data_IF_351562915961
#
_entry.id   IF_351562915961
#
_cell.length_a   1.000
_cell.length_b   1.000
_cell.length_c   1.000
_cell.angle_alpha   90.00
_cell.angle_beta   90.00
_cell.angle_gamma   90.00
#
_symmetry.space_group_name_H-M   'P 1'
#
loop_
_entity.id
_entity.type
_entity.pdbx_description
1 polymer ?
#
# COMPACT_ATOMS: atom_id res chain seq x y z
N UNK A 1 23.97 0.77 40.08
CA UNK A 1 23.21 -0.45 40.01
C UNK A 1 23.20 -1.09 39.09
N UNK A 2 23.49 -2.49 38.68
CA UNK A 2 23.43 -3.49 37.71
C UNK A 2 22.04 -4.17 37.35
N UNK A 3 21.48 -4.17 36.35
CA UNK A 3 19.95 -5.34 36.45
C UNK A 3 20.26 -6.51 35.37
N UNK A 4 19.58 -6.92 35.30
CA UNK A 4 19.14 -8.04 34.12
C UNK A 4 20.03 -9.16 33.81
N UNK A 5 20.08 -9.81 33.24
CA UNK A 5 20.86 -11.09 33.35
C UNK A 5 22.34 -10.93 32.23
N UNK A 6 22.24 -9.86 31.31
CA UNK A 6 23.31 -8.77 30.90
C UNK A 6 24.24 -8.23 31.94
N UNK A 7 23.99 -8.07 33.61
CA UNK A 7 24.76 -7.27 34.09
C UNK A 7 25.16 -6.03 33.79
N UNK A 8 24.13 -5.48 33.24
CA UNK A 8 24.29 -3.74 32.63
C UNK A 8 24.03 -2.75 33.45
N UNK A 9 24.24 -1.75 33.58
CA UNK A 9 23.56 -0.35 34.58
C UNK A 9 22.06 -0.47 33.24
N UNK A 10 21.19 0.60 34.50
CA UNK A 10 20.30 1.23 34.02
C UNK A 10 20.81 2.23 32.42
N UNK A 11 19.52 1.58 31.37
CA UNK A 11 19.76 2.97 29.99
C UNK A 11 18.14 3.23 30.22
N UNK A 12 18.01 4.54 30.00
CA UNK A 12 16.77 5.13 29.62
C UNK A 12 16.06 5.15 28.36
N UNK A 13 16.99 4.43 27.31
CA UNK A 13 16.37 4.07 25.81
C UNK A 13 15.90 2.69 25.82
N UNK A 14 15.87 1.99 26.64
CA UNK A 14 16.25 0.58 26.41
C UNK A 14 14.72 0.31 27.42
N UNK A 15 13.71 -0.46 27.16
CA UNK A 15 12.57 -0.88 27.49
C UNK A 15 12.75 -2.24 28.46
N UNK A 16 12.59 -2.07 29.39
CA UNK A 16 12.78 -3.21 30.88
C UNK A 16 11.43 -3.64 31.60
N UNK A 17 10.95 -4.72 32.20
CA UNK A 17 10.28 -5.01 32.64
C UNK A 17 10.46 -5.89 34.32
N UNK A 18 9.74 -5.86 35.53
CA UNK A 18 10.58 -6.16 36.16
C UNK A 18 10.02 -7.53 36.74
N UNK A 19 10.90 -8.17 37.07
CA UNK A 19 10.26 -9.89 37.44
C UNK A 19 9.43 -9.89 38.95
N UNK A 20 8.17 -10.50 39.34
CA UNK A 20 7.24 -10.29 39.74
C UNK A 20 8.04 -11.09 41.40
N UNK A 21 8.82 -12.30 41.23
CA UNK A 21 9.24 -13.14 41.91
C UNK A 21 10.65 -12.81 42.50
N UNK A 22 11.48 -12.40 41.28
CA UNK A 22 12.74 -11.91 42.07
C UNK A 22 13.20 -10.53 42.22
N UNK A 23 12.04 -9.30 41.81
CA UNK A 23 12.11 -7.80 42.06
C UNK A 23 13.26 -7.45 41.02
N UNK A 24 14.14 -7.98 40.28
CA UNK A 24 14.89 -7.50 39.40
C UNK A 24 14.49 -7.37 38.08
N UNK A 25 15.14 -6.01 37.67
CA UNK A 25 14.59 -5.28 36.14
C UNK A 25 15.57 -6.20 35.21
N UNK A 26 14.81 -6.49 33.99
CA UNK A 26 15.29 -7.19 33.05
C UNK A 26 15.16 -6.29 31.50
N UNK A 27 16.00 -6.19 30.74
CA UNK A 27 15.28 -5.63 29.26
C UNK A 27 14.77 -6.65 28.50
N UNK A 28 13.46 -5.85 27.75
CA UNK A 28 12.68 -6.63 26.99
C UNK A 28 13.59 -7.36 26.13
N UNK A 29 14.55 -7.15 25.08
CA UNK A 29 15.52 -7.85 24.46
C UNK A 29 16.49 -8.82 24.65
N UNK A 30 16.59 -8.61 25.55
CA UNK A 30 17.57 -9.86 26.68
C UNK A 30 16.27 -11.14 27.03
N UNK A 31 14.99 -11.15 27.28
CA UNK A 31 14.26 -12.12 27.42
C UNK A 31 13.05 -11.99 27.30
N UNK A 32 13.05 -11.80 25.71
CA UNK A 32 12.31 -12.21 24.78
C UNK A 32 10.98 -11.31 24.71
N UNK A 33 10.93 -9.86 25.24
CA UNK A 33 9.54 -9.70 26.02
C UNK A 33 9.77 -8.35 25.17
N UNK A 34 9.04 -7.86 24.24
CA UNK A 34 8.72 -6.49 23.86
C UNK A 34 7.72 -5.65 24.38
N UNK A 35 8.00 -4.68 23.94
CA UNK A 35 7.57 -3.03 24.88
C UNK A 35 6.02 -3.40 24.65
N UNK A 36 5.46 -3.37 23.45
CA UNK A 36 3.99 -3.66 23.43
C UNK A 36 3.16 -4.87 23.82
N UNK A 37 4.17 -5.53 24.38
CA UNK A 37 3.46 -6.73 25.13
C UNK A 37 2.86 -7.00 26.65
N UNK A 38 4.33 -5.46 26.94
CA UNK A 38 4.49 -5.42 28.52
C UNK A 38 3.02 -4.89 28.95
N UNK A 39 2.22 -4.35 28.75
CA UNK A 39 0.80 -3.94 29.16
C UNK A 39 -0.24 -5.21 29.01
N UNK A 40 -0.06 -6.59 28.53
CA UNK A 40 -0.77 -7.00 28.46
C UNK A 40 -0.28 -8.50 29.39
N UNK A 41 1.04 -8.34 30.01
CA UNK A 41 1.26 -9.12 31.32
C UNK A 41 0.96 -8.59 32.52
N UNK A 42 0.60 -9.74 33.18
CA UNK A 42 0.00 -9.82 34.01
C UNK A 42 1.15 -9.95 35.63
N UNK A 43 1.45 -10.93 35.78
CA UNK A 43 2.86 -11.34 36.92
C UNK A 43 4.14 -11.57 35.52
N UNK A 44 5.12 -10.85 35.46
CA UNK A 44 6.57 -11.99 34.73
C UNK A 44 6.76 -12.29 35.63
N UNK A 45 7.62 -13.12 35.55
CA UNK A 45 8.44 -14.13 35.82
C UNK A 45 9.84 -14.02 34.87
N UNK A 46 11.31 -14.23 35.31
CA UNK A 46 12.03 -13.89 34.19
C UNK A 46 12.48 -15.44 34.01
N UNK A 47 13.70 -15.26 33.10
CA UNK A 47 13.79 -17.16 32.98
C UNK A 47 14.56 -17.64 33.86
N UNK A 48 14.57 -17.34 34.69
CA UNK A 48 14.96 -18.11 36.21
C UNK A 48 13.88 -18.48 36.82
N UNK A 49 13.26 -17.48 37.28
CA UNK A 49 12.09 -17.76 38.37
C UNK A 49 11.36 -18.47 37.52
N UNK A 50 11.00 -18.66 36.35
CA UNK A 50 9.84 -19.21 35.87
C UNK A 50 10.12 -21.13 35.94
N UNK A 51 11.33 -21.57 36.71
CA UNK A 51 11.44 -22.52 36.90
C UNK A 51 11.27 -22.79 38.33
N UNK A 52 10.80 -21.68 38.95
CA UNK A 52 10.60 -22.28 40.63
C UNK A 52 9.17 -21.63 40.60
N UNK A 53 8.36 -20.51 40.05
CA UNK A 53 7.58 -19.63 40.27
C UNK A 53 6.05 -20.08 38.64
N UNK A 54 6.38 -20.47 37.80
CA UNK A 54 5.84 -21.14 36.65
C UNK A 54 5.86 -20.25 36.07
N UNK A 55 5.28 -20.10 34.61
CA UNK A 55 5.27 -19.18 33.53
C UNK A 55 4.59 -17.77 33.60
N UNK A 56 4.98 -16.67 32.99
CA UNK A 56 4.60 -15.27 33.27
C UNK A 56 2.99 -15.74 33.01
N UNK A 57 1.79 -14.94 33.50
CA UNK A 57 -0.03 -14.78 33.29
C UNK A 57 -0.03 -13.50 32.38
N UNK A 58 -0.34 -14.05 31.84
CA UNK A 58 -1.15 -12.61 30.94
C UNK A 58 -2.49 -12.33 31.81
N UNK A 59 -2.43 -10.63 31.41
CA UNK A 59 -4.35 -10.48 32.19
C UNK A 59 -5.20 -11.10 31.93
N UNK A 60 -6.04 -11.61 32.91
CA UNK A 60 -7.04 -12.37 32.21
C UNK A 60 -8.11 -11.73 31.39
N UNK A 61 -8.57 -11.67 30.14
CA UNK A 61 -9.46 -11.13 29.12
C UNK A 61 -10.34 -11.66 29.64
N UNK A 62 -11.64 -11.07 30.37
CA UNK A 62 -12.61 -11.38 30.75
C UNK A 62 -13.60 -12.22 29.90
N UNK A 63 -13.48 -13.38 29.57
CA UNK A 63 -14.92 -14.02 29.15
C UNK A 63 -16.12 -13.84 29.82
N UNK A 64 -16.86 -13.05 28.80
CA UNK A 64 -18.17 -12.98 29.20
C UNK A 64 -18.84 -14.54 29.28
N UNK A 65 -19.36 -14.14 30.83
CA UNK A 65 -20.40 -15.60 31.32
C UNK A 65 -21.74 -14.86 31.03
N UNK A 66 -22.81 -16.05 30.63
CA UNK A 66 -23.97 -15.30 30.28
C UNK A 66 -25.07 -14.43 31.89
N UNK A 67 -24.57 -14.53 32.80
CA UNK A 67 -25.35 -13.80 33.87
C UNK A 67 -24.69 -12.81 34.85
N UNK A 68 -24.90 -11.50 34.18
CA UNK A 68 -24.13 -10.25 34.85
C UNK A 68 -25.33 -8.85 34.61
N UNK A 69 -26.02 -9.21 35.61
CA UNK A 69 -27.13 -8.12 36.01
C UNK A 69 -26.50 -7.15 36.21
N UNK A 70 -26.09 -5.96 35.75
CA UNK A 70 -26.07 -4.50 35.65
C UNK A 70 -24.75 -4.18 36.30
N UNK A 71 -24.78 -2.81 35.95
CA UNK A 71 -23.32 -1.65 35.75
C UNK A 71 -21.83 -1.82 35.92
N UNK A 72 -21.81 -1.89 34.17
CA UNK A 72 -20.43 -1.19 33.51
C UNK A 72 -21.24 -0.61 32.28
N UNK A 73 -21.02 0.54 32.30
CA UNK A 73 -21.94 1.44 31.03
C UNK A 73 -21.04 2.04 30.15
N UNK A 74 -19.15 1.34 30.39
CA UNK A 74 -18.17 1.73 29.02
C UNK A 74 -18.51 0.78 28.50
N UNK A 75 -19.60 0.67 27.27
CA UNK A 75 -19.32 -0.12 25.84
C UNK A 75 -18.21 0.95 25.04
N UNK A 76 -16.78 0.05 25.35
CA UNK A 76 -16.29 0.43 24.85
C UNK A 76 -16.12 0.32 23.12
N UNK A 77 -16.15 1.26 22.22
CA UNK A 77 -15.92 1.14 20.92
C UNK A 77 -15.33 0.35 20.30
N UNK A 78 -15.34 -0.47 19.22
CA UNK A 78 -14.92 -1.66 18.88
C UNK A 78 -13.76 -0.79 17.49
N UNK A 79 -12.79 -0.92 18.02
CA UNK A 79 -11.08 -0.92 17.43
C UNK A 79 -11.56 -1.41 15.78
N UNK A 80 -10.75 -1.10 14.71
CA UNK A 80 -10.61 -1.57 13.22
C UNK A 80 -9.72 -1.78 13.11
N UNK A 81 -9.82 -3.66 12.85
CA UNK A 81 -8.60 -4.80 12.50
C UNK A 81 -8.88 -5.47 13.96
N UNK A 82 -9.62 -5.33 14.85
CA UNK A 82 -10.00 -6.17 15.95
C UNK A 82 -11.03 -7.52 15.47
N UNK A 83 -10.65 -8.47 15.77
CA UNK A 83 -11.65 -9.54 15.67
C UNK A 83 -13.45 -9.70 15.86
N UNK A 84 -13.32 -9.03 16.60
CA UNK A 84 -15.18 -8.45 16.73
C UNK A 84 -15.57 -7.11 15.27
N UNK A 85 -14.29 -6.41 15.36
CA UNK A 85 -14.63 -5.34 13.94
C UNK A 85 -14.58 -6.60 12.88
N UNK A 86 -13.58 -7.49 12.24
CA UNK A 86 -14.00 -8.54 11.21
C UNK A 86 -14.77 -9.40 11.13
N UNK A 87 -15.10 -9.82 12.43
CA UNK A 87 -16.67 -10.49 12.46
C UNK A 87 -17.66 -9.51 12.06
N UNK A 88 -17.75 -8.35 11.90
CA UNK A 88 -18.98 -7.37 12.02
C UNK A 88 -18.34 -6.82 10.49
N UNK A 89 -17.70 -6.68 10.19
CA UNK A 89 -17.23 -6.12 8.48
C UNK A 89 -17.95 -7.44 7.52
N UNK A 90 -17.46 -8.64 7.72
CA UNK A 90 -17.72 -9.90 6.89
C UNK A 90 -19.52 -10.10 7.25
N UNK A 91 -20.29 -9.38 8.03
CA UNK A 91 -21.62 -9.80 8.04
C UNK A 91 -21.83 -8.30 7.43
N UNK A 92 -21.47 -6.85 7.17
CA UNK A 92 -21.68 -6.07 6.40
C UNK A 92 -22.49 -6.20 5.38
N UNK A 93 -23.47 -5.32 4.49
CA UNK A 93 -23.30 -5.49 3.39
C UNK A 93 -22.49 -4.31 2.43
N UNK A 94 -22.40 -4.20 1.36
CA UNK A 94 -22.21 -3.09 0.29
C UNK A 94 -22.68 -3.52 -1.21
N UNK A 95 -22.59 -2.17 -1.97
CA UNK A 95 -22.61 -2.88 -3.16
C UNK A 95 -21.70 -2.78 -3.81
N UNK A 96 -21.99 -4.22 -5.19
CA UNK A 96 -20.95 -4.74 -5.76
C UNK A 96 -20.23 -3.97 -6.65
N UNK A 97 -18.79 -4.01 -6.60
CA UNK A 97 -17.88 -2.83 -7.81
C UNK A 97 -18.54 -3.31 -9.48
N UNK A 98 -18.86 -4.25 -9.19
CA UNK A 98 -19.38 -4.68 -11.06
C UNK A 98 -20.02 -2.95 -11.02
N UNK A 99 -20.70 -2.57 -10.35
CA UNK A 99 -21.01 -1.04 -10.88
C UNK A 99 -19.94 0.04 -11.07
N UNK A 100 -18.93 -0.14 -11.08
CA UNK A 100 -17.85 0.66 -11.08
C UNK A 100 -16.50 -0.08 -11.58
N UNK A 101 -16.41 -0.91 -12.00
CA UNK A 101 -15.54 -1.50 -12.35
C UNK A 101 -15.51 -2.24 -14.39
N UNK A 102 -14.68 -1.63 -14.58
CA UNK A 102 -13.95 -1.53 -16.02
C UNK A 102 -13.42 -3.14 -16.30
N UNK A 103 -13.99 -4.28 -17.09
CA UNK A 103 -13.86 -5.27 -17.02
C UNK A 103 -12.62 -4.97 -18.69
N UNK A 104 -11.28 -5.08 -18.59
CA UNK A 104 -10.53 -5.80 -19.47
C UNK A 104 -9.70 -6.80 -19.82
N UNK A 105 -9.81 -7.34 -21.05
CA UNK A 105 -8.82 -8.26 -21.09
C UNK A 105 -7.26 -7.15 -21.03
N UNK A 106 -6.38 -8.93 -20.83
CA UNK A 106 -4.71 -7.96 -21.19
C UNK A 106 -4.22 -7.35 -22.48
N UNK A 107 -5.11 -7.51 -23.49
CA UNK A 107 -5.00 -6.96 -24.65
C UNK A 107 -5.63 -5.73 -25.33
N UNK A 108 -6.87 -5.13 -24.55
CA UNK A 108 -7.55 -3.91 -23.81
C UNK A 108 -6.76 -3.27 -23.50
N UNK A 109 -6.03 -3.48 -22.61
CA UNK A 109 -5.52 -2.49 -21.73
C UNK A 109 -3.97 -1.89 -22.23
N UNK A 110 -4.47 -1.29 -22.95
CA UNK A 110 -3.24 -0.23 -23.64
C UNK A 110 -3.20 1.15 -23.04
N UNK A 111 -1.68 2.05 -23.52
CA UNK A 111 -1.80 3.32 -23.46
C UNK A 111 -2.91 4.07 -24.45
N UNK A 112 -2.98 3.78 -25.50
CA UNK A 112 -4.48 4.56 -26.31
C UNK A 112 -5.92 4.52 -25.80
N UNK A 113 -6.22 2.82 -24.99
CA UNK A 113 -7.63 3.02 -25.02
C UNK A 113 -7.29 3.75 -23.46
N UNK A 114 -6.29 3.98 -22.48
CA UNK A 114 -6.81 4.63 -21.33
C UNK A 114 -6.33 6.11 -21.51
N UNK A 115 -5.73 6.61 -22.91
CA UNK A 115 -5.52 8.01 -23.32
C UNK A 115 -6.85 8.74 -23.68
N UNK A 116 -8.11 7.45 -24.65
CA UNK A 116 -9.58 7.77 -25.00
C UNK A 116 -10.19 7.62 -23.64
N UNK A 117 -10.42 6.72 -23.21
CA UNK A 117 -11.33 6.68 -22.40
C UNK A 117 -10.80 6.83 -20.88
N UNK A 118 -9.48 7.42 -20.40
CA UNK A 118 -9.21 7.39 -18.96
C UNK A 118 -9.05 6.20 -18.19
N UNK A 119 -8.59 6.82 -16.91
CA UNK A 119 -7.98 6.01 -15.81
C UNK A 119 -8.62 6.64 -14.85
N UNK A 120 -10.28 6.49 -14.72
CA UNK A 120 -10.64 7.09 -13.39
C UNK A 120 -11.49 6.13 -12.66
N UNK A 121 -12.02 4.86 -13.52
CA UNK A 121 -12.18 4.10 -12.65
C UNK A 121 -11.44 2.52 -12.20
N UNK A 122 -11.68 1.52 -11.47
CA UNK A 122 -10.85 0.31 -10.95
C UNK A 122 -11.32 -0.86 -12.23
N UNK A 123 -10.10 -0.91 -12.95
CA UNK A 123 -9.76 -1.78 -14.09
C UNK A 123 -9.47 -3.21 -13.62
N UNK A 124 -10.48 -4.65 -13.94
CA UNK A 124 -10.11 -5.66 -13.18
C UNK A 124 -9.86 -6.47 -14.79
N UNK A 125 -8.53 -7.46 -14.25
CA UNK A 125 -8.56 -7.62 -15.55
C UNK A 125 -8.85 -9.46 -14.96
N UNK A 126 -9.44 -10.35 -15.36
CA UNK A 126 -9.70 -11.15 -15.08
C UNK A 126 -8.68 -12.53 -15.18
N UNK A 127 -7.99 -12.32 -16.45
CA UNK A 127 -7.06 -12.80 -16.48
C UNK A 127 -5.24 -12.40 -16.86
N UNK A 128 -4.26 -13.18 -16.50
CA UNK A 128 -2.63 -12.18 -16.89
C UNK A 128 -2.49 -12.45 -17.74
N UNK A 129 -3.04 -13.06 -18.83
CA UNK A 129 -2.96 -12.90 -20.49
C UNK A 129 -2.75 -12.05 -20.97
N UNK A 130 -1.86 -11.81 -21.76
CA UNK A 130 -1.89 -10.15 -22.44
C UNK A 130 -1.28 -8.74 -21.77
N UNK A 131 -1.52 -8.65 -20.22
CA UNK A 131 -1.06 -7.74 -19.47
C UNK A 131 0.41 -7.67 -19.06
N UNK A 132 1.27 -8.61 -20.07
CA UNK A 132 3.04 -8.27 -20.02
C UNK A 132 3.38 -8.18 -18.75
N UNK A 133 2.51 -9.31 -17.54
CA UNK A 133 2.99 -9.40 -16.43
C UNK A 133 3.52 -10.93 -16.20
N UNK A 134 4.71 -10.62 -16.16
CA UNK A 134 5.45 -12.18 -15.30
C UNK A 134 4.99 -12.66 -13.72
N UNK A 135 4.85 -13.36 -13.25
CA UNK A 135 4.91 -14.39 -12.52
C UNK A 135 5.54 -15.56 -12.06
N UNK A 136 5.97 -15.96 -10.73
CA UNK A 136 6.23 -17.13 -10.32
C UNK A 136 5.16 -18.11 -10.49
N UNK A 137 5.57 -19.54 -10.92
CA UNK A 137 4.45 -20.69 -10.82
C UNK A 137 3.53 -20.39 -9.94
N UNK A 138 2.73 -21.55 -9.99
CA UNK A 138 1.48 -21.07 -8.49
C UNK A 138 1.89 -22.12 -7.87
N UNK A 139 2.96 -22.95 -8.06
CA UNK A 139 3.60 -23.72 -7.02
C UNK A 139 4.55 -23.18 -5.92
N UNK A 140 4.60 -21.60 -6.36
CA UNK A 140 5.41 -20.58 -5.48
C UNK A 140 5.03 -20.43 -4.09
N UNK A 141 5.69 -20.54 -3.46
CA UNK A 141 4.94 -20.31 -1.44
C UNK A 141 5.85 -19.06 -0.90
N UNK A 142 5.52 -18.63 -0.02
CA UNK A 142 6.09 -17.60 1.26
C UNK A 142 7.80 -18.50 1.29
N UNK A 143 8.27 -19.63 1.88
CA UNK A 143 9.34 -20.69 1.93
C UNK A 143 10.01 -19.70 0.36
N UNK A 144 9.74 -19.66 -0.77
CA UNK A 144 10.31 -19.50 -1.89
C UNK A 144 10.39 -18.16 -1.66
N UNK A 145 9.48 -17.04 -1.10
CA UNK A 145 9.71 -15.37 -1.10
C UNK A 145 11.12 -15.52 -0.02
N UNK A 146 11.22 -16.44 1.18
CA UNK A 146 12.29 -16.28 1.97
C UNK A 146 13.92 -16.89 1.12
N UNK A 147 13.56 -17.74 0.38
CA UNK A 147 14.73 -18.10 -0.53
C UNK A 147 15.58 -17.00 -1.47
N UNK A 148 14.38 -16.40 -2.05
CA UNK A 148 14.42 -15.53 -2.87
C UNK A 148 15.59 -13.72 -2.53
N UNK A 149 14.62 -13.86 -1.65
CA UNK A 149 14.67 -12.53 -0.77
C UNK A 149 15.60 -12.29 0.02
N UNK A 150 16.22 -13.65 0.88
CA UNK A 150 16.71 -14.04 1.95
C UNK A 150 16.25 -13.98 3.38
N UNK A 151 16.97 -14.57 4.18
CA UNK A 151 16.00 -15.19 5.44
C UNK A 151 16.34 -13.83 6.86
N UNK A 152 17.58 -13.25 6.59
CA UNK A 152 17.78 -12.16 7.42
C UNK A 152 17.58 -11.02 6.98
N UNK A 153 16.69 -10.92 5.86
CA UNK A 153 16.06 -9.27 5.64
C UNK A 153 15.29 -8.81 6.65
N UNK A 154 15.35 -7.63 7.17
CA UNK A 154 14.50 -7.16 8.22
C UNK A 154 13.13 -6.58 7.42
N UNK A 155 11.96 -7.14 7.62
CA UNK A 155 10.58 -6.64 7.13
C UNK A 155 9.61 -6.43 8.70
N UNK A 156 9.02 -4.95 7.12
CA UNK A 156 8.06 -4.45 8.66
C UNK A 156 6.73 -4.98 8.72
N UNK A 157 6.17 -5.47 9.46
CA UNK A 157 5.43 -6.27 10.04
C UNK A 157 4.05 -5.65 10.53
N UNK A 158 2.69 -5.52 10.25
CA UNK A 158 1.74 -4.75 10.53
C UNK A 158 1.07 -5.87 11.70
N UNK A 159 1.01 -5.54 13.06
CA UNK A 159 0.01 -6.40 13.82
C UNK A 159 -1.78 -5.48 13.38
N UNK A 160 -2.26 -6.11 12.76
CA UNK A 160 -3.72 -6.05 12.56
C UNK A 160 -4.54 -5.87 13.44
N UNK A 161 -4.14 -6.51 14.70
CA UNK A 161 -5.33 -6.16 15.59
C UNK A 161 -5.25 -4.38 16.52
N UNK A 162 -3.76 -4.65 16.47
CA UNK A 162 -3.34 -2.98 16.98
C UNK A 162 -3.39 -2.19 16.09
N UNK A 163 -3.41 -2.92 14.87
CA UNK A 163 -2.91 -1.50 13.80
C UNK A 163 -1.47 -0.35 14.22
N UNK A 164 -0.97 -1.32 14.64
CA UNK A 164 0.85 -1.17 14.38
C UNK A 164 1.89 -1.44 13.53
N UNK A 165 2.38 -0.85 13.73
CA UNK A 165 4.24 -1.83 12.67
C UNK A 165 5.01 -1.66 13.55
N UNK A 166 5.69 -3.32 13.35
CA UNK A 166 6.66 -3.39 13.88
C UNK A 166 7.83 -3.96 12.86
N UNK A 167 9.21 -4.30 13.80
CA UNK A 167 10.27 -5.36 12.50
C UNK A 167 10.18 -6.63 13.61
N UNK A 168 10.74 -7.61 11.99
CA UNK A 168 11.28 -8.54 12.34
C UNK A 168 12.04 -9.28 11.06
N UNK A 169 12.68 -10.42 11.46
CA UNK A 169 13.01 -10.91 10.42
C UNK A 169 12.17 -11.73 9.29
N UNK A 170 12.73 -11.48 7.84
CA UNK A 170 11.73 -12.53 7.15
C UNK A 170 11.42 -13.97 7.67
N UNK A 171 12.79 -15.02 8.21
CA UNK A 171 12.42 -15.95 8.78
C UNK A 171 11.68 -15.80 9.67
N UNK A 172 11.63 -15.32 10.27
CA UNK A 172 10.53 -15.62 11.76
C UNK A 172 9.19 -15.38 11.34
N UNK A 173 9.15 -14.39 10.61
CA UNK A 173 7.96 -13.83 9.89
C UNK A 173 7.09 -15.49 9.32
N UNK A 174 7.90 -15.93 8.27
CA UNK A 174 7.83 -17.33 7.62
C UNK A 174 7.65 -18.32 8.52
N UNK A 175 8.21 -18.59 9.65
CA UNK A 175 8.56 -19.42 10.62
C UNK A 175 6.92 -19.08 11.15
N UNK A 176 6.22 -18.11 11.74
CA UNK A 176 5.36 -17.69 12.65
C UNK A 176 4.10 -18.22 11.03
N UNK A 177 4.40 -17.81 9.74
CA UNK A 177 3.52 -17.86 8.44
C UNK A 177 3.26 -19.48 8.80
N UNK A 178 3.94 -20.21 8.82
CA UNK A 178 3.82 -22.28 8.98
C UNK A 178 3.39 -22.53 10.58
N UNK A 179 3.28 -21.82 11.60
CA UNK A 179 2.90 -21.93 12.31
C UNK A 179 1.63 -22.33 12.90
N UNK A 180 1.35 -23.57 13.40
CA UNK A 180 0.10 -24.18 13.86
C UNK A 180 -1.23 -23.38 14.42
N UNK A 181 -0.69 -22.29 15.33
CA UNK A 181 -0.85 -21.83 15.70
C UNK A 181 -0.74 -20.07 15.99
N UNK A 182 -1.38 -19.41 15.11
CA UNK A 182 -1.43 -17.99 15.24
C UNK A 182 -1.49 -16.95 16.18
N UNK A 183 -1.29 -16.77 17.24
CA UNK A 183 -1.64 -15.77 18.25
C UNK A 183 -2.13 -14.39 18.03
N UNK A 184 -1.20 -14.06 16.83
CA UNK A 184 -1.19 -12.41 16.61
C UNK A 184 -1.87 -12.60 15.32
N UNK A 185 -2.61 -11.81 14.54
CA UNK A 185 -3.02 -11.48 13.23
C UNK A 185 -1.72 -10.29 12.57
N UNK A 186 -0.97 -11.26 11.96
CA UNK A 186 0.27 -9.94 11.41
C UNK A 186 0.49 -10.36 9.85
N UNK A 187 0.82 -9.05 9.21
CA UNK A 187 0.70 -9.17 7.97
C UNK A 187 2.22 -8.46 7.49
N UNK A 188 2.22 -8.81 6.14
CA UNK A 188 3.54 -8.19 5.54
C UNK A 188 3.03 -7.26 3.95
N UNK A 189 2.96 -5.95 3.80
CA UNK A 189 2.01 -5.08 3.06
C UNK A 189 3.08 -4.78 1.94
N UNK A 190 4.65 -4.64 2.59
CA UNK A 190 5.67 -3.49 1.71
C UNK A 190 6.71 -3.84 1.36
N UNK A 191 7.08 -5.22 1.54
CA UNK A 191 8.17 -5.75 1.54
C UNK A 191 8.22 -5.83 -0.05
N UNK A 192 9.28 -4.83 -0.48
CA UNK A 192 9.93 -4.34 -1.88
C UNK A 192 10.76 -5.10 -2.38
N UNK A 193 10.91 -5.93 -3.48
CA UNK A 193 12.13 -6.41 -3.44
C UNK A 193 12.67 -6.33 -4.74
N UNK A 194 12.71 -5.31 -5.44
CA UNK A 194 14.06 -4.99 -6.60
C UNK A 194 15.08 -5.10 -6.56
N UNK A 195 15.61 -4.91 -5.49
CA UNK A 195 17.21 -5.29 -5.04
C UNK A 195 17.47 -6.71 -5.02
N UNK A 196 16.43 -7.58 -5.18
CA UNK A 196 16.49 -8.79 -4.81
C UNK A 196 16.44 -9.73 -6.00
N UNK A 197 17.10 -11.10 -5.38
CA UNK A 197 16.83 -12.37 -6.77
C UNK A 197 15.31 -12.25 -7.37
N UNK A 198 14.43 -11.68 -6.58
CA UNK A 198 12.87 -12.08 -6.51
C UNK A 198 12.45 -11.43 -8.18
N UNK A 199 12.98 -10.26 -8.21
CA UNK A 199 13.31 -9.10 -9.16
C UNK A 199 13.04 -10.02 -10.41
N UNK A 200 13.98 -10.93 -10.85
CA UNK A 200 14.06 -11.39 -11.69
C UNK A 200 12.91 -12.28 -12.70
N UNK A 201 12.37 -12.68 -11.88
CA UNK A 201 11.02 -13.69 -11.60
C UNK A 201 9.51 -12.92 -11.98
N UNK A 202 9.37 -11.46 -11.49
CA UNK A 202 8.42 -10.87 -11.16
C UNK A 202 8.76 -9.71 -11.92
N UNK A 203 7.60 -9.49 -13.20
CA UNK A 203 7.75 -8.36 -14.20
C UNK A 203 6.10 -7.43 -13.78
N UNK A 204 5.88 -6.15 -13.96
CA UNK A 204 4.70 -5.97 -13.41
C UNK A 204 4.13 -5.47 -14.90
N UNK A 205 3.09 -5.18 -15.15
CA UNK A 205 1.84 -5.30 -15.87
C UNK A 205 2.64 -4.19 -17.24
N UNK A 206 2.73 -4.41 -18.38
CA UNK A 206 3.27 -3.59 -19.38
C UNK A 206 2.73 -2.01 -19.78
N UNK A 207 1.56 -1.83 -18.99
CA UNK A 207 0.67 -0.52 -18.62
C UNK A 207 1.06 -0.35 -17.90
N UNK A 208 1.64 -0.25 -16.83
CA UNK A 208 2.13 0.52 -15.41
C UNK A 208 3.25 0.70 -15.84
N UNK A 209 4.59 0.12 -16.57
CA UNK A 209 5.72 0.03 -17.12
C UNK A 209 5.89 1.63 -18.01
N UNK A 210 4.86 1.28 -18.76
CA UNK A 210 4.80 2.51 -20.02
C UNK A 210 3.74 3.96 -19.76
N UNK A 211 2.96 3.87 -18.49
CA UNK A 211 2.84 5.02 -17.73
C UNK A 211 3.44 5.75 -16.90
N UNK A 212 4.53 4.69 -16.01
CA UNK A 212 5.24 5.24 -14.89
C UNK A 212 6.21 6.39 -14.65
N UNK A 213 5.74 7.72 -14.33
CA UNK A 213 6.99 8.25 -14.19
C UNK A 213 8.18 7.77 -14.09
N UNK A 214 8.34 7.30 -12.72
CA UNK A 214 9.38 6.93 -12.04
C UNK A 214 10.66 5.90 -13.58
N UNK A 215 9.43 4.81 -13.97
CA UNK A 215 10.17 3.90 -15.58
C UNK A 215 10.50 4.90 -16.36
N UNK A 216 10.03 6.09 -16.64
CA UNK A 216 10.48 6.66 -17.94
C UNK A 216 11.28 8.01 -18.00
N UNK A 217 11.32 8.54 -16.74
CA UNK A 217 11.26 9.95 -16.85
C UNK A 217 12.57 10.59 -15.58
N UNK A 218 13.16 9.16 -15.05
CA UNK A 218 13.54 9.38 -13.74
C UNK A 218 14.98 9.24 -14.41
N UNK A 219 16.49 10.24 -14.49
CA UNK A 219 17.60 9.93 -14.90
C UNK A 219 18.63 8.55 -14.11
N UNK A 220 19.25 7.81 -14.62
CA UNK A 220 20.24 6.88 -14.90
C UNK A 220 21.20 7.50 -13.79
N UNK A 221 21.50 9.17 -14.18
CA UNK A 221 21.98 9.86 -12.71
C UNK A 221 21.86 11.08 -12.26
N UNK A 222 20.44 10.67 -12.05
CA UNK A 222 19.85 11.33 -10.63
C UNK A 222 20.99 11.19 -9.08
N UNK A 223 21.24 12.16 -8.48
CA UNK A 223 21.76 12.14 -7.10
C UNK A 223 20.99 11.37 -6.53
N UNK A 224 19.91 11.55 -6.47
CA UNK A 224 18.69 11.44 -5.28
C UNK A 224 18.57 9.84 -6.08
N UNK A 225 18.47 8.75 -5.12
CA UNK A 225 17.91 7.60 -5.55
C UNK A 225 16.50 7.23 -6.42
N UNK A 226 16.59 6.79 -6.92
CA UNK A 226 15.35 6.08 -7.88
C UNK A 226 13.97 5.41 -6.72
N UNK A 227 13.22 6.08 -6.90
CA UNK A 227 11.78 5.35 -6.01
C UNK A 227 11.34 4.05 -6.54
N UNK A 228 11.42 3.06 -5.12
CA UNK A 228 11.30 2.11 -5.14
C UNK A 228 9.88 1.43 -4.55
N UNK A 229 9.01 1.50 -5.21
CA UNK A 229 7.54 1.42 -5.24
C UNK A 229 6.88 0.75 -5.79
N UNK A 230 7.42 0.04 -6.87
CA UNK A 230 7.12 -0.62 -8.05
C UNK A 230 6.32 -2.21 -8.29
N UNK A 231 7.05 -3.01 -7.34
CA UNK A 231 7.44 -4.10 -7.05
C UNK A 231 7.08 -4.50 -5.41
N UNK A 232 5.86 -4.81 -4.87
CA UNK A 232 5.88 -5.06 -3.42
C UNK A 232 5.11 -6.87 -3.89
N UNK A 233 5.78 -7.77 -2.73
CA UNK A 233 5.27 -8.84 -2.31
C UNK A 233 4.13 -8.70 -1.11
N UNK A 234 3.31 -8.98 -0.92
CA UNK A 234 2.20 -8.98 0.39
C UNK A 234 2.05 -10.25 0.57
N UNK A 235 2.27 -10.49 1.79
CA UNK A 235 2.22 -12.00 2.81
C UNK A 235 1.56 -11.32 3.57
N UNK A 236 -0.23 -12.23 3.40
CA UNK A 236 -1.47 -11.43 4.32
C UNK A 236 -2.14 -13.00 5.12
N UNK A 237 -1.95 -12.91 6.47
CA UNK A 237 -2.93 -14.10 6.94
C UNK A 237 -4.23 -14.06 6.62
N UNK A 238 -5.00 -14.94 6.86
CA UNK A 238 -6.25 -14.78 6.83
C UNK A 238 -7.00 -13.24 8.37
N UNK A 239 -7.79 -12.94 7.94
CA UNK A 239 -8.62 -11.81 8.68
C UNK A 239 -7.39 -10.72 9.01
N UNK A 240 -6.67 -10.60 8.09
CA UNK A 240 -5.72 -9.37 8.17
C UNK A 240 -6.07 -8.50 7.68
N UNK A 241 -6.46 -7.31 8.51
CA UNK A 241 -7.13 -6.19 7.58
C UNK A 241 -6.44 -4.76 7.04
N UNK A 242 -6.68 -4.07 6.16
CA UNK A 242 -5.82 -2.68 6.34
C UNK A 242 -6.99 -1.53 6.12
N UNK A 243 -6.59 -0.39 7.03
CA UNK A 243 -7.92 0.33 6.92
C UNK A 243 -7.89 1.40 5.86
N UNK A 244 -8.85 2.07 5.67
CA UNK A 244 -9.47 3.20 4.30
C UNK A 244 -7.67 4.53 4.12
N UNK A 245 -7.37 4.21 3.18
CA UNK A 245 -6.06 5.08 3.06
C UNK A 245 -6.63 5.55 1.49
N UNK A 246 -5.54 6.53 1.14
CA UNK A 246 -4.86 7.19 -0.18
C UNK A 246 -3.75 6.70 -0.76
N UNK A 247 -3.48 6.25 -1.19
CA UNK A 247 -1.95 5.60 -2.04
C UNK A 247 -1.29 7.32 -1.89
N UNK A 248 0.21 7.26 -0.86
CA UNK A 248 1.44 8.14 -1.30
C UNK A 248 1.10 8.77 -2.39
N UNK A 249 1.22 10.22 -2.39
CA UNK A 249 1.54 11.05 -3.75
C UNK A 249 0.43 10.75 -4.77
N UNK A 250 -0.34 9.70 -4.20
CA UNK A 250 -2.05 9.68 -5.05
C UNK A 250 -1.35 8.90 -6.21
N UNK A 251 -0.59 7.99 -5.84
CA UNK A 251 -0.40 7.14 -6.73
C UNK A 251 -1.57 5.98 -7.40
N UNK A 252 -1.42 5.78 -8.97
CA UNK A 252 -2.11 4.44 -9.07
C UNK A 252 -1.46 2.86 -8.89
N UNK A 253 -1.94 2.06 -7.97
CA UNK A 253 -1.89 1.02 -7.95
C UNK A 253 -2.03 -0.44 -8.74
N UNK A 254 -1.31 -1.46 -9.25
CA UNK A 254 -1.53 -2.64 -9.37
C UNK A 254 -1.89 -3.79 -8.38
N UNK A 255 -3.11 -4.45 -8.78
CA UNK A 255 -2.64 -6.14 -7.00
C UNK A 255 -2.73 -7.15 -8.18
N UNK A 256 -1.57 -8.02 -7.98
CA UNK A 256 -1.91 -9.63 -8.67
C UNK A 256 -2.36 -10.31 -7.39
N UNK A 257 -3.37 -11.35 -7.53
CA UNK A 257 -3.60 -12.29 -6.78
C UNK A 257 -2.81 -13.82 -6.90
N UNK A 258 -1.75 -13.97 -6.59
CA UNK A 258 -0.63 -15.30 -6.91
C UNK A 258 -1.83 -16.35 -6.41
N UNK A 259 -1.86 -16.34 -5.38
CA UNK A 259 -2.78 -17.26 -4.25
C UNK A 259 -3.86 -16.60 -2.99
N UNK A 260 -4.99 -17.34 -2.71
CA UNK A 260 -6.14 -17.05 -2.03
C UNK A 260 -6.43 -16.07 -2.66
N UNK A 261 -7.35 -15.00 -1.69
CA UNK A 261 -8.14 -14.42 -1.92
C UNK A 261 -7.94 -12.62 -1.42
N UNK A 262 -8.29 -11.57 -1.78
CA UNK A 262 -8.31 -9.95 -1.64
C UNK A 262 -10.06 -9.24 -1.57
N UNK A 263 -10.13 -8.89 -0.25
CA UNK A 263 -11.72 -8.25 -0.74
C UNK A 263 -11.40 -6.75 -0.36
N UNK A 264 -11.51 -5.85 -1.67
CA UNK A 264 -11.24 -4.42 -1.38
C UNK A 264 -12.65 -3.68 -1.26
N UNK A 265 -12.21 -2.29 -0.77
CA UNK A 265 -13.69 -1.49 0.20
C UNK A 265 -12.95 -0.54 -0.97
N UNK A 266 -14.06 -0.09 -1.96
CA UNK A 266 -13.62 1.09 -2.87
C UNK A 266 -14.63 2.36 -2.88
N UNK A 267 -13.70 3.59 -2.51
CA UNK A 267 -14.53 4.55 -2.36
C UNK A 267 -14.00 5.35 -3.44
N UNK A 268 -14.72 6.14 -4.17
CA UNK A 268 -14.95 6.91 -5.47
C UNK A 268 -13.90 8.43 -4.91
N UNK A 269 -12.99 8.82 -5.51
CA UNK A 269 -12.53 10.31 -4.97
C UNK A 269 -13.28 11.65 -5.54
N UNK A 270 -14.75 11.42 -5.25
CA UNK A 270 -15.29 12.86 -5.33
C UNK A 270 -14.80 13.91 -4.04
N UNK A 271 -15.07 14.93 -4.82
CA UNK A 271 -14.74 16.05 -3.77
C UNK A 271 -15.10 16.45 -2.37
N UNK A 272 -16.31 15.35 -2.04
CA UNK A 272 -16.72 15.41 -1.13
C UNK A 272 -16.32 14.43 -0.55
N UNK A 273 -15.84 12.72 -0.65
CA UNK A 273 -15.18 12.04 -0.19
C UNK A 273 -14.02 11.73 0.22
N UNK A 274 -13.64 13.17 -0.68
CA UNK A 274 -11.82 13.39 -0.60
C UNK A 274 -11.71 14.16 0.96
N UNK A 275 -12.59 15.47 1.50
CA UNK A 275 -12.86 15.81 2.40
C UNK A 275 -13.45 15.18 4.16
N UNK A 276 -14.74 14.19 3.73
CA UNK A 276 -14.61 13.15 4.15
C UNK A 276 -13.35 12.32 4.78
N UNK A 277 -12.81 12.06 4.30
CA UNK A 277 -11.29 10.75 4.60
C UNK A 277 -10.67 12.18 5.05
N UNK A 278 -10.29 13.57 4.64
CA UNK A 278 -8.75 14.28 6.09
C UNK A 278 -9.88 14.68 6.76
N UNK A 279 -11.11 14.90 7.48
CA UNK A 279 -11.47 14.90 8.45
C UNK A 279 -11.86 13.61 9.09
N UNK A 280 -11.79 12.50 8.40
CA UNK A 280 -11.99 11.59 8.86
C UNK A 280 -10.58 10.85 9.53
N UNK A 281 -9.40 10.68 8.67
CA UNK A 281 -8.12 10.67 9.26
C UNK A 281 -7.63 11.52 10.05
N UNK A 282 -7.49 12.66 10.44
CA UNK A 282 -7.16 13.54 11.07
C UNK A 282 -8.04 13.49 12.92
N UNK A 283 -9.24 12.76 12.75
CA UNK A 283 -9.91 12.60 14.12
C UNK A 283 -8.74 11.82 15.15
N UNK A 284 -9.21 12.10 15.76
CA UNK A 284 -8.57 11.70 17.41
C UNK A 284 -8.86 9.89 17.41
N UNK A 285 -10.33 9.78 16.88
CA UNK A 285 -10.58 8.57 17.32
C UNK A 285 -11.23 7.59 15.85
N UNK A 286 -10.27 7.77 14.99
CA UNK A 286 -10.49 7.67 13.56
C UNK A 286 -10.53 6.20 13.70
N UNK A 287 -9.80 5.06 14.68
CA UNK A 287 -9.80 3.76 14.92
C UNK A 287 -11.00 3.48 15.43
N UNK A 288 -11.69 3.82 15.67
CA UNK A 288 -13.15 3.47 16.13
C UNK A 288 -14.39 3.73 15.34
N UNK A 289 -14.00 4.50 14.26
CA UNK A 289 -14.98 4.76 12.81
C UNK A 289 -14.67 3.93 11.88
N UNK A 290 -15.61 3.26 11.37
CA UNK A 290 -15.67 2.59 10.11
C UNK A 290 -15.66 3.66 8.81
N UNK A 291 -14.83 4.01 8.25
CA UNK A 291 -14.73 5.60 7.11
C UNK A 291 -15.79 4.71 6.15
N UNK A 292 -16.51 3.61 5.96
CA UNK A 292 -17.41 4.00 4.68
C UNK A 292 -18.81 4.12 5.28
N UNK A 293 -19.21 3.80 6.26
CA UNK A 293 -20.33 4.48 7.27
C UNK A 293 -20.44 6.18 7.09
N UNK A 294 -19.35 6.96 6.33
CA UNK A 294 -19.55 8.32 6.41
C UNK A 294 -19.89 8.89 4.70
N UNK A 295 -19.53 7.60 3.68
CA UNK A 295 -19.45 7.91 2.41
C UNK A 295 -21.34 7.55 1.97
N UNK A 296 -21.55 7.86 0.64
CA UNK A 296 -22.46 7.46 0.30
C UNK A 296 -22.58 5.92 -0.25
N UNK A 297 -21.60 6.14 -0.84
CA UNK A 297 -21.09 4.36 -1.58
C UNK A 297 -19.93 3.99 -1.33
N UNK A 298 -19.95 2.49 -0.62
CA UNK A 298 -18.77 1.95 -0.50
C UNK A 298 -18.54 0.65 -1.21
N UNK A 299 -18.07 0.24 -2.82
CA UNK A 299 -18.30 -1.12 -3.29
C UNK A 299 -17.37 -1.85 -3.12
N UNK A 300 -18.05 -2.92 -3.09
CA UNK A 300 -17.13 -4.40 -2.53
C UNK A 300 -16.53 -4.77 -3.52
N UNK A 301 -15.17 -5.02 -3.70
CA UNK A 301 -14.69 -6.29 -5.48
C UNK A 301 -13.51 -7.42 -4.68
N UNK A 302 -14.34 -8.20 -4.95
CA UNK A 302 -13.58 -9.25 -4.13
C UNK A 302 -12.48 -9.66 -5.25
N UNK A 303 -11.30 -9.74 -5.22
CA UNK A 303 -10.14 -10.34 -6.02
C UNK A 303 -9.76 -11.59 -5.77
N UNK A 304 -9.94 -12.59 -6.72
CA UNK A 304 -9.77 -13.85 -6.85
C UNK A 304 -8.18 -14.06 -7.57
N UNK A 305 -7.56 -15.21 -6.83
CA UNK A 305 -6.24 -15.91 -7.66
C UNK A 305 -6.43 -16.07 -8.72
N UNK A 306 -5.05 -15.34 -9.47
CA UNK A 306 -5.13 -15.27 -10.54
C UNK A 306 -5.29 -13.65 -11.17
N UNK A 307 -6.61 -13.18 -10.81
CA UNK A 307 -6.95 -11.88 -11.36
C UNK A 307 -5.98 -11.00 -10.91
N UNK A 308 -6.27 -9.59 -11.41
CA UNK A 308 -5.34 -8.52 -11.68
C UNK A 308 -6.09 -6.82 -11.19
N UNK A 309 -5.77 -6.39 -10.59
CA UNK A 309 -6.93 -5.24 -10.31
C UNK A 309 -6.18 -3.53 -10.55
N UNK A 310 -6.71 -2.49 -10.83
CA UNK A 310 -6.21 -1.53 -11.02
C UNK A 310 -7.03 -0.85 -10.19
N UNK A 311 -6.09 0.12 -9.91
CA UNK A 311 -6.78 0.90 -8.72
C UNK A 311 -6.13 2.36 -9.22
N UNK A 312 -6.86 3.52 -9.29
CA UNK A 312 -6.53 4.78 -10.22
C UNK A 312 -6.10 5.88 -9.16
N UNK A 313 -5.43 6.81 -9.19
CA UNK A 313 -5.25 7.74 -8.63
C UNK A 313 -6.25 8.15 -7.85
N UNK A 314 -6.04 8.41 -6.54
CA UNK A 314 -6.69 8.94 -5.86
C UNK A 314 -7.73 7.98 -4.78
N UNK A 315 -8.14 7.01 -4.76
CA UNK A 315 -9.30 6.38 -4.73
C UNK A 315 -8.85 6.19 -3.27
N UNK A 316 -9.97 5.85 -2.81
CA UNK A 316 -9.53 5.66 -1.17
C UNK A 316 -10.31 4.17 -1.22
N UNK A 317 -9.52 3.47 -0.58
CA UNK A 317 -9.68 1.88 -0.10
C UNK A 317 -9.08 1.16 1.13
N UNK A 318 -9.77 0.15 1.42
CA UNK A 318 -9.55 -0.56 2.66
C UNK A 318 -9.37 -2.16 1.86
N UNK A 319 -8.81 -2.91 2.43
CA UNK A 319 -8.46 -4.31 1.94
C UNK A 319 -8.47 -5.28 2.97
N UNK A 320 -9.34 -6.45 2.79
CA UNK A 320 -9.87 -7.48 4.14
C UNK A 320 -9.25 -8.70 3.39
N UNK A 321 -8.18 -9.45 3.73
CA UNK A 321 -7.74 -10.32 4.00
C UNK A 321 -9.28 -12.03 4.59
N UNK A 322 -9.53 -12.62 3.50
CA UNK A 322 -10.48 -13.84 3.50
C UNK A 322 -10.30 -14.92 3.90
N UNK A 323 -8.56 -15.41 3.51
CA UNK A 323 -7.82 -16.51 3.77
C UNK A 323 -6.53 -16.08 3.21
N UNK A 324 -5.72 -16.96 3.99
CA UNK A 324 -3.91 -16.55 3.49
C UNK A 324 -3.77 -16.46 2.33
N UNK A 325 -3.07 -15.06 1.81
CA UNK A 325 -2.95 -14.79 0.55
C UNK A 325 -1.72 -14.41 0.19
N UNK A 326 -0.94 -14.34 -0.82
CA UNK A 326 -0.03 -13.82 -1.26
C UNK A 326 -0.35 -13.54 -2.72
N UNK A 327 0.60 -12.18 -2.57
CA UNK A 327 0.05 -11.15 -4.03
C UNK A 327 1.25 -10.55 -4.04
N UNK A 328 1.20 -9.60 -5.19
CA UNK A 328 2.04 -8.70 -5.55
C UNK A 328 1.18 -7.54 -6.10
N UNK A 329 2.08 -6.20 -5.82
CA UNK A 329 1.65 -4.87 -6.17
C UNK A 329 2.75 -4.49 -6.66
N UNK A 330 2.16 -2.87 -6.95
CA UNK A 330 3.22 -2.04 -7.14
C UNK A 330 2.40 -0.26 -7.32
N UNK A 331 3.23 0.83 -7.35
CA UNK A 331 2.43 1.97 -7.42
C UNK A 331 3.45 2.50 -8.76
N UNK A 332 2.36 3.31 -8.81
CA UNK A 332 2.83 4.13 -10.07
C UNK A 332 2.49 5.71 -10.21
N UNK A 333 2.72 6.30 -10.64
CA UNK A 333 2.20 8.03 -11.22
C UNK A 333 2.28 8.17 -12.65
N UNK A 334 1.38 8.63 -13.30
CA UNK A 334 1.26 9.23 -14.81
C UNK A 334 1.02 10.65 -15.19
N UNK A 335 0.69 10.34 -16.37
CA UNK A 335 -0.10 11.76 -17.11
C UNK A 335 -1.17 11.91 -17.18
N UNK A 336 -2.23 10.62 -16.61
CA UNK A 336 -3.31 10.55 -17.08
C UNK A 336 -4.57 11.30 -15.96
N UNK A 337 -3.38 11.96 -14.56
CA UNK A 337 -4.47 11.97 -13.89
C UNK A 337 -3.40 12.98 -12.66
N UNK A 338 -2.79 13.88 -13.20
CA UNK A 338 -1.79 14.98 -12.64
C UNK A 338 -2.65 15.68 -11.35
N UNK A 339 -3.74 16.26 -12.23
CA UNK A 339 -4.92 17.24 -10.88
C UNK A 339 -4.62 16.26 -10.18
N UNK A 340 -5.41 14.65 -9.93
CA UNK A 340 -5.47 13.94 -8.53
C UNK A 340 -4.96 13.48 -8.21
N UNK A 341 -2.94 13.50 -8.53
CA UNK A 341 -1.80 13.26 -8.04
C UNK A 341 -1.63 14.11 -7.22
N UNK A 342 -1.60 15.61 -7.68
CA UNK A 342 -1.34 16.55 -6.77
C UNK A 342 -2.18 16.91 -5.58
N UNK A 343 -3.33 16.70 -5.91
CA UNK A 343 -4.40 17.09 -4.59
C UNK A 343 -4.38 15.89 -3.76
N UNK A 344 -4.41 14.93 -4.11
CA UNK A 344 -3.69 13.93 -3.08
C UNK A 344 -2.77 14.17 -2.33
N UNK A 345 -1.30 14.34 -2.88
CA UNK A 345 0.03 14.67 -2.16
C UNK A 345 -0.40 15.68 -1.33
N UNK A 346 -1.08 16.81 -1.52
CA UNK A 346 -1.66 18.02 -0.95
C UNK A 346 -1.99 17.28 0.43
N UNK A 347 -3.09 16.66 0.21
CA UNK A 347 -3.69 16.14 1.60
C UNK A 347 -2.89 15.24 2.13
N UNK A 348 -2.29 14.60 1.62
CA UNK A 348 -0.97 13.85 2.88
C UNK A 348 -0.17 14.43 3.32
N UNK A 349 0.21 15.29 2.71
CA UNK A 349 1.35 16.48 3.54
C UNK A 349 0.48 17.08 4.89
N UNK A 350 -0.83 17.79 4.27
CA UNK A 350 -1.50 18.42 5.47
C UNK A 350 -2.01 17.26 6.74
N UNK A 351 -1.97 16.23 6.34
CA UNK A 351 -2.40 15.08 7.25
C UNK A 351 -1.38 14.73 7.87
N UNK A 352 0.03 14.68 7.69
CA UNK A 352 1.66 14.26 7.74
C UNK A 352 1.71 12.81 8.25
N UNK A 353 0.88 12.06 7.03
CA UNK A 353 0.61 10.61 7.45
C UNK A 353 1.83 9.76 7.45
N UNK A 354 2.32 9.13 8.04
CA UNK A 354 3.03 7.80 8.52
C UNK A 354 2.52 6.88 7.84
N UNK A 355 3.14 6.15 6.81
CA UNK A 355 3.04 5.12 5.70
C UNK A 355 3.85 3.93 5.78
N UNK A 356 3.78 2.53 5.91
CA UNK A 356 4.80 1.57 5.13
C UNK A 356 5.06 1.57 3.93
N UNK A 357 4.36 2.46 3.15
CA UNK A 357 4.41 2.71 1.93
C UNK A 357 4.65 4.45 0.65
N UNK A 358 5.61 5.12 1.65
CA UNK A 358 5.82 6.27 1.32
C UNK A 358 5.97 6.17 -0.19
N UNK A 359 5.85 7.59 -0.72
CA UNK A 359 6.28 8.03 -2.06
C UNK A 359 7.61 8.80 -1.96
N UNK A 360 8.71 8.40 -2.32
CA UNK A 360 9.98 9.14 -1.91
C UNK A 360 10.24 9.71 -2.85
N UNK A 361 10.53 10.90 -2.97
CA UNK A 361 10.77 12.08 -3.71
C UNK A 361 10.24 12.28 -5.21
N UNK A 362 8.59 12.37 -4.54
CA UNK A 362 7.51 12.56 -5.31
C UNK A 362 7.51 14.34 -5.74
N UNK A 363 8.12 14.98 -5.47
CA UNK A 363 8.77 16.43 -6.05
C UNK A 363 9.47 16.70 -6.92
N UNK A 364 10.43 15.49 -6.39
CA UNK A 364 11.52 15.40 -7.59
C UNK A 364 11.07 14.94 -8.86
N UNK A 365 10.54 13.97 -8.72
CA UNK A 365 9.65 13.09 -10.05
C UNK A 365 8.70 14.00 -10.45
N UNK A 366 8.12 15.14 -10.29
CA UNK A 366 7.43 15.88 -10.72
C UNK A 366 8.49 17.01 -11.20
N UNK A 367 9.58 17.15 -11.21
CA UNK A 367 10.53 18.19 -12.05
C UNK A 367 10.66 17.76 -13.00
N UNK A 368 11.17 16.63 -12.69
CA UNK A 368 11.43 15.37 -14.05
C UNK A 368 10.70 15.36 -15.13
N UNK A 369 9.17 14.88 -14.75
CA UNK A 369 8.45 15.02 -15.73
C UNK A 369 8.00 16.25 -16.07
N UNK A 370 8.05 17.56 -15.43
CA UNK A 370 8.14 18.98 -16.37
C UNK A 370 8.66 19.12 -16.54
N UNK A 371 10.31 19.16 -16.73
CA UNK A 371 11.14 19.05 -17.48
C UNK A 371 10.89 18.76 -19.45
N UNK A 372 10.29 17.07 -18.95
CA UNK A 372 10.03 16.26 -20.05
C UNK A 372 8.74 16.67 -20.93
N UNK A 373 7.61 16.67 -20.25
CA UNK A 373 6.55 17.41 -21.12
C UNK A 373 7.29 19.28 -21.38
N UNK A 374 7.58 20.09 -20.80
CA UNK A 374 8.57 21.34 -21.56
C UNK A 374 9.00 20.75 -22.99
N UNK A 375 10.02 20.11 -22.61
CA UNK A 375 10.68 19.68 -24.24
C UNK A 375 9.55 18.98 -25.15
N UNK A 376 8.82 18.22 -24.64
CA UNK A 376 7.73 17.62 -25.85
C UNK A 376 6.77 18.65 -26.22
N UNK A 377 6.79 19.42 -25.69
CA UNK A 377 5.57 21.04 -26.09
C UNK A 377 6.87 21.69 -27.15
N UNK A 378 8.22 21.91 -26.86
CA UNK A 378 8.81 22.79 -27.92
C UNK A 378 8.69 21.91 -28.82
N UNK A 379 8.75 20.65 -28.61
CA UNK A 379 9.17 20.04 -29.67
C UNK A 379 8.25 19.88 -30.91
N UNK A 380 6.73 19.34 -30.32
CA UNK A 380 5.73 19.60 -31.08
C UNK A 380 5.01 21.28 -31.95
N UNK A 381 5.80 22.35 -30.89
CA UNK A 381 5.32 23.72 -31.63
C UNK A 381 6.40 24.10 -32.30
N UNK A 382 8.11 23.68 -32.49
CA UNK A 382 9.15 23.46 -33.39
C UNK A 382 8.40 22.86 -34.73
N UNK A 383 7.75 21.70 -34.66
CA UNK A 383 7.22 21.12 -35.99
C UNK A 383 6.12 21.61 -36.42
N UNK A 384 5.09 22.11 -35.14
CA UNK A 384 4.12 22.13 -36.31
C UNK A 384 4.51 24.03 -37.08
N UNK A 385 5.53 24.67 -36.79
CA UNK A 385 6.07 26.14 -37.27
C UNK A 385 6.41 25.17 -38.34
N UNK A 386 7.11 24.37 -38.60
CA UNK A 386 8.07 23.74 -39.55
C UNK A 386 7.32 23.48 -40.49
N UNK A 387 6.08 22.88 -40.47
CA UNK A 387 5.06 22.50 -41.30
C UNK A 387 4.18 23.36 -41.75
N UNK A 388 4.43 24.42 -41.17
CA UNK A 388 3.48 26.05 -41.63
C UNK A 388 4.14 26.71 -42.97
N UNK A 389 5.50 26.69 -42.49
CA UNK A 389 6.66 26.82 -43.19
C UNK A 389 6.46 26.09 -44.57
N UNK A 390 6.51 25.06 -44.60
CA UNK A 390 6.79 23.96 -46.14
C UNK A 390 5.53 24.12 -46.60
N UNK A 391 4.45 24.35 -45.65
CA UNK A 391 2.96 24.68 -46.76
C UNK A 391 2.86 26.04 -47.31
N UNK A 392 3.61 27.17 -46.17
CA UNK A 392 3.89 28.90 -47.34
C UNK A 392 4.63 28.61 -47.99
N UNK A 393 5.39 27.90 -48.37
CA UNK A 393 6.64 27.75 -49.50
C UNK A 393 5.76 26.99 -50.62
N UNK A 394 4.89 26.38 -50.84
CA UNK A 394 4.51 25.85 -52.01
C UNK A 394 3.13 26.56 -52.40
N UNK A 395 3.19 27.72 -52.05
CA UNK A 395 2.06 28.63 -52.28
C UNK A 395 2.87 29.69 -53.23
N UNK A 396 3.74 29.68 -54.51
CA UNK A 396 4.52 31.14 -55.04
C UNK A 396 2.76 31.05 -55.83
N UNK A 397 2.05 32.46 -56.04
CA UNK A 397 1.46 32.84 -56.62
C UNK A 397 2.01 33.13 -58.29
N UNK A 398 1.70 32.73 -59.36
CA UNK A 398 2.18 33.17 -60.65
C UNK A 398 1.49 34.18 -60.82
N UNK A 399 2.36 35.45 -60.87
CA UNK A 399 1.95 36.81 -61.52
C UNK A 399 2.88 36.81 -62.42
N UNK A 400 2.22 36.31 -63.56
CA UNK A 400 2.60 37.26 -65.53
C UNK A 400 1.98 37.33 -65.83
N UNK A 401 1.69 38.62 -65.70
CA UNK A 401 1.14 39.81 -66.41
C UNK A 401 2.05 41.10 -66.86
N UNK A 402 2.74 41.21 -67.65
CA UNK A 402 3.22 42.67 -68.64
C UNK A 402 2.26 43.56 -68.38
N UNK A 403 2.39 44.56 -68.17
CA UNK A 403 1.54 45.90 -68.51
C UNK A 403 2.53 46.92 -68.51
N UNK A 404 3.02 47.94 -70.02
CA UNK A 404 3.51 48.52 -69.86
C UNK A 404 2.82 50.14 -69.47
N UNK A 405 4.05 50.83 -68.48
CA UNK A 405 3.80 51.99 -68.11
C UNK A 405 4.54 53.16 -69.32
N UNK A 406 4.18 53.78 -70.28
CA UNK A 406 4.62 54.84 -70.75
C UNK A 406 4.97 56.12 -70.09
N UNK A 407 5.76 56.50 -69.77
CA UNK A 407 6.31 58.40 -69.66
C UNK A 407 5.76 59.18 -70.42
N UNK A 408 5.13 60.05 -68.93
CA UNK A 408 5.22 61.55 -68.92
C UNK A 408 4.96 62.30 -67.98
#
# INVERSE_FOLDING_TARGET
MIYCICRLPYDVTQFMIECDACKDWFHGSCVGVDEDDAPDIDIYHCPNCEKTHGKSTLKKKRNWSKYDTGQSTDIKAVQNGSQVFIKELRSRTFPSADDVLVKLSGTQLTVEHLEQDGFSEPILAQKKEGLGLAMPPPTFYISDVENYVGPDVVVDVVDVTKQTDSKMKLKEFVDYYYSTNRKKVLNVINLEFSDTRMNNIVESPQIVRQLSWVENYWPDDALLGKPKVTKYCLICVKDSYTDFHIECGGASVWYHVLKGEQIFFLIKPTSANLSLYERWRSSSNHSEMFFADQVDKCYKCTLKQGQTLFIPSGWINAMLTPVDCLAFSGHFIHNLSVEMQMRAYEIEKRLKIGTLTPFPNFETACWYVGRHLLERFKGKINGLLSFSFVHASRFRPSWNTKTSFQKT
#
